data_IF_122905895247
#
_entry.id   IF_122905895247
#
_cell.length_a   1.000
_cell.length_b   1.000
_cell.length_c   1.000
_cell.angle_alpha   90.00
_cell.angle_beta   90.00
_cell.angle_gamma   90.00
#
_symmetry.space_group_name_H-M   'P 1'
#
loop_
_entity.id
_entity.type
_entity.pdbx_description
1 polymer ?
#
# COMPACT_ATOMS: atom_id res chain seq x y z
N UNK A 1 10.65 4.09 68.46
CA UNK A 1 9.26 3.44 69.12
C UNK A 1 8.55 3.66 67.29
N UNK A 2 8.03 2.20 67.34
CA UNK A 2 7.66 1.14 65.85
C UNK A 2 6.39 2.27 65.42
N UNK A 3 5.97 2.37 64.20
CA UNK A 3 4.74 2.42 63.65
C UNK A 3 3.99 1.16 63.23
N UNK A 4 2.51 1.00 63.45
CA UNK A 4 1.67 -0.03 63.16
C UNK A 4 1.71 0.28 61.85
N UNK A 5 1.87 -1.24 61.01
CA UNK A 5 1.19 -1.37 59.69
C UNK A 5 -0.18 -1.69 59.89
N UNK A 6 -1.26 -1.35 58.83
CA UNK A 6 -2.69 -1.86 59.00
C UNK A 6 -2.91 -2.51 57.14
N UNK A 7 -2.88 -3.35 57.04
CA UNK A 7 -3.20 -3.90 55.34
C UNK A 7 -4.39 -4.11 55.80
N UNK A 8 -5.67 -3.65 54.81
CA UNK A 8 -7.08 -3.82 54.89
C UNK A 8 -6.84 -5.01 53.34
N UNK A 9 -7.19 -5.92 53.54
CA UNK A 9 -7.72 -7.14 52.09
C UNK A 9 -9.03 -7.18 51.98
N UNK A 10 -9.73 -7.02 51.10
CA UNK A 10 -10.99 -6.60 50.71
C UNK A 10 -11.09 -7.98 50.08
N UNK A 11 -12.10 -8.84 50.39
CA UNK A 11 -12.64 -10.07 49.38
C UNK A 11 -13.70 -9.29 48.94
N UNK A 12 -14.07 -9.02 47.33
CA UNK A 12 -15.25 -9.01 46.88
C UNK A 12 -15.69 -10.29 46.56
N UNK A 13 -16.72 -11.44 47.26
CA UNK A 13 -17.50 -12.54 46.74
C UNK A 13 -18.63 -11.95 45.40
N UNK A 14 -18.26 -12.61 44.19
CA UNK A 14 -19.40 -12.40 43.34
C UNK A 14 -20.63 -13.90 43.50
N UNK A 15 -21.54 -12.86 43.20
CA UNK A 15 -22.73 -14.13 42.98
C UNK A 15 -23.25 -14.79 42.08
N UNK A 16 -23.19 -16.18 41.68
CA UNK A 16 -23.99 -16.62 40.99
C UNK A 16 -25.13 -16.56 40.86
N UNK A 17 -25.65 -15.91 39.27
CA UNK A 17 -26.97 -16.14 38.89
C UNK A 17 -26.49 -17.26 37.68
N UNK A 18 -27.53 -18.17 38.05
CA UNK A 18 -28.16 -19.29 36.96
C UNK A 18 -28.82 -18.59 36.06
N UNK A 19 -29.15 -18.66 34.51
CA UNK A 19 -30.31 -18.79 33.56
C UNK A 19 -30.54 -19.72 33.04
N UNK A 20 -31.71 -20.59 33.46
CA UNK A 20 -31.58 -21.53 32.33
C UNK A 20 -32.38 -20.67 31.29
N UNK A 21 -32.24 -22.03 30.69
CA UNK A 21 -32.77 -22.34 28.55
C UNK A 21 -34.22 -22.56 28.68
N UNK A 22 -34.24 -21.82 27.55
CA UNK A 22 -35.83 -22.02 26.91
C UNK A 22 -35.66 -21.58 25.28
N UNK A 23 -35.07 -22.24 24.42
CA UNK A 23 -35.53 -22.20 23.22
C UNK A 23 -35.55 -23.31 22.40
N UNK A 24 -36.50 -24.01 22.44
CA UNK A 24 -36.62 -25.07 21.32
C UNK A 24 -36.42 -25.04 19.84
N UNK A 25 -35.75 -25.76 19.45
CA UNK A 25 -35.94 -26.53 17.94
C UNK A 25 -35.89 -25.46 16.43
N UNK A 26 -35.09 -24.93 16.02
CA UNK A 26 -35.07 -25.05 14.24
C UNK A 26 -33.68 -24.52 13.95
N UNK A 27 -33.31 -25.88 13.02
CA UNK A 27 -32.19 -25.80 12.78
C UNK A 27 -32.79 -24.78 10.99
N UNK A 28 -31.29 -24.00 10.76
CA UNK A 28 -31.62 -23.93 9.14
C UNK A 28 -30.10 -24.17 8.99
N UNK A 29 -30.01 -25.05 8.02
CA UNK A 29 -28.92 -25.57 6.91
C UNK A 29 -28.42 -24.30 6.44
N UNK A 30 -26.71 -24.37 6.51
CA UNK A 30 -25.82 -22.54 5.98
C UNK A 30 -25.22 -21.96 6.55
N UNK A 31 -24.63 -22.36 7.65
CA UNK A 31 -23.73 -21.22 9.15
C UNK A 31 -22.65 -21.92 8.86
N UNK A 32 -21.91 -22.53 8.20
CA UNK A 32 -20.44 -22.92 8.92
C UNK A 32 -19.26 -23.05 8.48
N UNK A 33 -19.76 -21.28 7.42
CA UNK A 33 -18.41 -20.91 6.65
C UNK A 33 -17.72 -19.54 7.34
N UNK A 34 -18.53 -18.88 8.23
CA UNK A 34 -18.66 -17.87 8.72
C UNK A 34 -17.86 -17.42 9.90
N UNK A 35 -17.28 -18.57 10.69
CA UNK A 35 -16.60 -17.97 11.52
C UNK A 35 -15.06 -18.48 12.43
N UNK A 36 -14.41 -19.18 10.89
CA UNK A 36 -13.25 -19.00 11.07
C UNK A 36 -12.09 -17.50 11.08
N UNK A 37 -12.65 -16.98 10.63
CA UNK A 37 -11.43 -15.78 10.54
C UNK A 37 -11.63 -14.79 11.53
N UNK A 38 -11.93 -15.04 12.72
CA UNK A 38 -11.97 -13.59 14.09
C UNK A 38 -11.18 -14.45 15.33
N UNK A 39 -10.16 -15.48 14.84
CA UNK A 39 -8.95 -15.99 15.81
C UNK A 39 -7.54 -16.39 14.59
N UNK A 40 -7.31 -15.28 13.94
CA UNK A 40 -6.28 -15.45 13.33
C UNK A 40 -5.18 -14.12 14.43
N UNK A 41 -4.74 -14.97 15.50
CA UNK A 41 -3.37 -14.44 16.29
C UNK A 41 -2.04 -13.80 15.11
N UNK A 42 -1.73 -13.08 15.18
CA UNK A 42 -0.38 -12.86 14.47
C UNK A 42 0.05 -13.64 13.64
N UNK A 43 0.09 -14.05 12.26
CA UNK A 43 0.93 -15.00 11.71
C UNK A 43 2.45 -14.46 11.68
N UNK A 44 3.14 -15.57 12.24
CA UNK A 44 4.90 -15.56 11.61
C UNK A 44 4.93 -15.18 10.36
N UNK A 45 5.86 -14.46 9.90
CA UNK A 45 6.68 -14.32 8.50
C UNK A 45 6.91 -15.37 8.48
N UNK A 46 6.31 -15.60 6.56
CA UNK A 46 7.32 -16.93 5.94
C UNK A 46 8.17 -16.50 5.27
N UNK A 47 9.24 -17.03 6.21
CA UNK A 47 11.01 -17.32 6.46
C UNK A 47 10.96 -17.56 4.75
N UNK A 48 10.77 -18.70 4.32
CA UNK A 48 10.75 -19.38 3.08
C UNK A 48 10.56 -18.29 1.81
N UNK A 49 9.50 -17.30 1.86
CA UNK A 49 9.57 -16.34 0.93
C UNK A 49 10.24 -15.27 1.25
N UNK A 50 10.69 -14.90 2.39
CA UNK A 50 11.57 -13.99 2.88
C UNK A 50 12.99 -14.18 2.33
N UNK A 51 13.50 -15.73 2.56
CA UNK A 51 14.87 -16.35 2.29
C UNK A 51 15.07 -16.23 0.80
N UNK A 52 13.83 -16.73 -0.16
CA UNK A 52 14.32 -16.66 -1.81
C UNK A 52 14.24 -15.05 -1.78
N UNK A 53 13.28 -14.01 -1.39
CA UNK A 53 13.66 -12.58 -1.63
C UNK A 53 15.31 -12.15 -1.69
N UNK A 54 15.99 -12.43 -0.24
CA UNK A 54 16.93 -12.65 -0.03
C UNK A 54 17.94 -12.53 -0.71
N UNK A 55 17.87 -14.08 -1.38
CA UNK A 55 18.35 -14.96 -2.28
C UNK A 55 18.99 -14.26 -3.47
N UNK A 56 17.70 -13.79 -3.76
CA UNK A 56 17.66 -12.64 -5.40
C UNK A 56 18.44 -11.62 -5.20
N UNK A 57 18.30 -10.94 -4.10
CA UNK A 57 18.72 -9.64 -4.28
C UNK A 57 20.16 -9.63 -3.92
N UNK A 58 20.29 -11.06 -2.56
CA UNK A 58 22.21 -11.42 -3.16
C UNK A 58 22.67 -11.63 -4.54
N UNK A 59 22.58 -12.22 -5.30
CA UNK A 59 22.47 -12.43 -6.53
C UNK A 59 22.60 -11.00 -7.44
N UNK A 60 22.16 -10.02 -7.16
CA UNK A 60 21.92 -8.61 -7.44
C UNK A 60 23.45 -8.06 -6.86
N UNK A 61 22.99 -8.18 -5.65
CA UNK A 61 24.52 -7.71 -4.60
C UNK A 61 25.53 -7.66 -5.94
N UNK A 62 25.96 -9.22 -5.66
CA UNK A 62 26.91 -10.18 -6.50
C UNK A 62 26.88 -9.19 -8.08
N UNK A 63 25.80 -8.92 -8.67
CA UNK A 63 26.39 -8.82 -10.05
C UNK A 63 26.58 -7.37 -10.11
N UNK A 64 26.47 -6.31 -9.40
CA UNK A 64 26.74 -5.03 -9.14
C UNK A 64 28.15 -4.56 -8.09
N UNK A 65 29.18 -5.76 -7.54
CA UNK A 65 30.00 -5.77 -7.15
C UNK A 65 29.96 -5.14 -5.32
N UNK A 66 28.42 -5.74 -5.12
CA UNK A 66 28.50 -5.00 -3.28
C UNK A 66 29.08 -5.58 -2.61
N UNK A 67 29.78 -5.46 -1.35
CA UNK A 67 30.43 -6.34 -0.51
C UNK A 67 29.12 -6.09 0.42
N UNK A 68 28.58 -5.24 0.67
CA UNK A 68 27.76 -4.80 1.88
C UNK A 68 26.13 -4.22 1.16
N UNK A 69 25.28 -4.14 1.49
CA UNK A 69 24.29 -3.20 1.37
C UNK A 69 23.87 -2.49 2.57
N UNK A 70 23.66 -1.38 2.95
CA UNK A 70 22.70 -0.41 4.32
C UNK A 70 21.31 -0.21 3.46
N UNK A 71 20.28 -0.31 3.91
CA UNK A 71 18.43 -0.42 3.71
C UNK A 71 17.77 0.38 5.06
N UNK A 72 17.25 1.14 4.89
CA UNK A 72 16.53 2.07 6.08
C UNK A 72 15.00 2.50 5.25
N UNK A 73 14.69 1.95 4.01
CA UNK A 73 13.54 1.90 3.54
C UNK A 73 12.50 0.83 4.16
N UNK A 74 11.56 1.43 4.60
CA UNK A 74 10.75 0.81 5.28
C UNK A 74 10.18 -0.53 4.37
N UNK A 75 9.45 -0.21 3.37
CA UNK A 75 8.81 -0.99 2.58
C UNK A 75 9.62 -1.98 1.84
N UNK A 76 10.80 -1.75 1.77
CA UNK A 76 12.18 -2.88 1.12
C UNK A 76 12.44 -3.65 2.37
N UNK A 77 12.31 -3.23 3.41
CA UNK A 77 12.25 -3.71 4.68
C UNK A 77 11.52 -4.98 4.77
N UNK A 78 10.08 -4.38 4.48
CA UNK A 78 8.85 -5.38 4.89
C UNK A 78 9.54 -6.60 3.95
N UNK A 79 9.41 -6.18 3.04
CA UNK A 79 9.46 -6.61 1.41
C UNK A 79 10.38 -8.28 2.01
N UNK A 80 11.79 -7.90 2.75
CA UNK A 80 13.05 -8.87 2.42
C UNK A 80 13.02 -9.51 3.90
N UNK A 81 12.07 -9.00 4.74
CA UNK A 81 12.03 -9.86 6.18
C UNK A 81 10.35 -10.70 6.60
N UNK A 82 9.72 -10.22 5.64
CA UNK A 82 8.43 -10.37 5.43
C UNK A 82 7.68 -9.98 6.72
N UNK A 83 8.11 -9.79 8.18
CA UNK A 83 7.78 -8.86 8.91
C UNK A 83 6.62 -7.56 8.68
N UNK A 84 5.26 -8.32 9.07
CA UNK A 84 4.08 -7.70 9.14
C UNK A 84 3.65 -6.83 10.57
N UNK A 85 3.12 -6.25 10.00
CA UNK A 85 2.72 -4.17 10.73
C UNK A 85 3.85 -4.00 11.90
N UNK A 86 5.18 -4.13 11.17
CA UNK A 86 6.51 -3.64 12.44
C UNK A 86 6.75 -1.99 11.71
N UNK A 87 6.49 -2.08 10.07
CA UNK A 87 7.30 -0.81 9.84
C UNK A 87 6.03 0.51 9.31
N UNK A 88 6.56 1.25 10.49
CA UNK A 88 5.67 2.29 10.39
C UNK A 88 6.33 3.58 9.66
N UNK A 89 5.69 4.79 10.14
CA UNK A 89 6.23 5.72 9.30
C UNK A 89 7.57 6.98 9.93
N UNK A 90 8.27 6.06 10.57
CA UNK A 90 9.43 6.01 11.33
C UNK A 90 10.62 5.43 10.41
N UNK A 91 11.81 6.23 10.31
CA UNK A 91 13.14 5.63 9.98
C UNK A 91 13.40 4.94 10.87
N UNK A 92 12.92 4.23 12.27
CA UNK A 92 13.45 3.55 13.46
C UNK A 92 14.69 2.15 12.84
N UNK A 93 14.47 1.93 11.49
CA UNK A 93 15.50 0.29 11.38
C UNK A 93 16.10 0.60 10.62
N UNK A 94 17.38 0.31 10.65
CA UNK A 94 18.95 0.10 9.44
C UNK A 94 19.10 -1.48 9.80
N UNK A 95 18.99 -2.27 8.32
CA UNK A 95 19.53 -3.10 7.74
C UNK A 95 20.88 -2.75 6.84
N UNK A 96 21.93 -3.92 7.52
CA UNK A 96 23.13 -4.43 7.03
C UNK A 96 23.22 -5.48 6.79
N UNK A 97 23.53 -5.82 5.63
CA UNK A 97 23.21 -6.63 4.43
C UNK A 97 24.80 -7.29 3.75
N UNK A 98 25.46 -8.36 4.28
CA UNK A 98 25.93 -9.24 3.36
C UNK A 98 25.64 -10.24 2.26
N UNK A 99 26.60 -11.23 2.06
CA UNK A 99 27.00 -12.41 0.98
C UNK A 99 26.05 -13.15 2.52
N UNK A 100 26.64 -13.29 3.39
CA UNK A 100 26.51 -14.40 4.47
C UNK A 100 25.74 -13.79 5.82
N UNK A 101 25.86 -12.61 5.59
CA UNK A 101 24.99 -12.26 6.90
C UNK A 101 23.26 -11.17 6.61
N UNK A 102 23.10 -11.19 7.79
CA UNK A 102 21.78 -10.37 7.72
C UNK A 102 21.29 -9.70 9.37
N UNK A 103 22.03 -8.63 9.28
CA UNK A 103 21.68 -6.99 10.35
C UNK A 103 20.57 -6.39 10.37
N UNK A 104 20.06 -6.75 11.81
CA UNK A 104 19.34 -4.80 11.23
C UNK A 104 19.54 -4.47 12.96
N UNK A 105 19.60 -3.19 12.78
CA UNK A 105 19.51 -2.53 14.14
C UNK A 105 18.06 -1.56 14.41
N UNK A 106 17.74 -1.88 15.39
CA UNK A 106 16.31 -1.25 16.01
C UNK A 106 16.29 -0.81 17.11
N UNK A 107 15.05 0.46 17.50
CA UNK A 107 14.99 0.47 19.09
C UNK A 107 14.22 -0.32 19.69
N UNK A 108 14.17 -0.08 21.07
CA UNK A 108 13.73 -0.81 21.82
C UNK A 108 11.42 -0.80 21.58
N UNK A 109 11.36 0.06 21.34
CA UNK A 109 10.27 -0.04 20.26
C UNK A 109 9.29 -0.97 19.74
N UNK A 110 10.25 -1.61 18.81
CA UNK A 110 10.11 -2.49 17.94
C UNK A 110 10.66 -3.84 18.30
N UNK A 111 11.58 -3.80 19.25
CA UNK A 111 12.66 -5.18 18.82
C UNK A 111 11.68 -6.35 19.19
N UNK A 112 10.88 -6.07 20.24
CA UNK A 112 10.09 -7.28 20.55
C UNK A 112 9.22 -8.02 19.71
N UNK A 113 8.10 -6.69 19.31
CA UNK A 113 7.89 -6.75 17.66
C UNK A 113 8.08 -7.83 16.76
N UNK A 114 9.70 -7.51 16.03
CA UNK A 114 10.63 -8.17 15.10
C UNK A 114 10.83 -9.32 15.95
N UNK A 115 10.98 -9.71 17.08
CA UNK A 115 11.41 -11.30 17.53
C UNK A 115 9.93 -12.26 17.75
N UNK A 116 9.33 -11.56 17.52
CA UNK A 116 7.34 -12.24 17.80
C UNK A 116 7.04 -12.66 16.27
N UNK A 117 7.40 -11.43 15.00
CA UNK A 117 7.20 -11.91 14.03
C UNK A 117 7.83 -12.87 13.22
N UNK A 118 9.46 -13.08 13.27
CA UNK A 118 10.64 -13.45 12.71
C UNK A 118 10.72 -14.79 13.42
N UNK A 119 10.43 -15.08 14.50
CA UNK A 119 10.38 -16.18 15.38
C UNK A 119 12.04 -16.67 15.87
N UNK A 120 12.30 -17.26 16.52
CA UNK A 120 13.70 -18.26 16.76
C UNK A 120 14.23 -18.24 15.81
N UNK A 121 14.28 -18.88 14.93
CA UNK A 121 14.55 -19.62 13.19
C UNK A 121 15.08 -18.39 12.32
N UNK A 122 14.77 -17.28 12.65
CA UNK A 122 15.36 -16.37 11.94
C UNK A 122 16.99 -15.47 11.26
N UNK A 123 17.02 -15.69 10.01
CA UNK A 123 17.95 -15.49 10.02
C UNK A 123 18.79 -14.24 10.04
N UNK A 124 17.77 -13.54 10.41
CA UNK A 124 18.51 -12.08 11.12
C UNK A 124 18.67 -11.59 12.28
N UNK A 125 19.82 -11.25 12.27
CA UNK A 125 20.22 -10.92 13.87
C UNK A 125 20.20 -9.53 14.31
N UNK A 126 19.47 -9.05 15.16
CA UNK A 126 19.08 -8.03 15.90
C UNK A 126 20.28 -7.92 16.70
N UNK A 127 20.45 -6.61 16.93
CA UNK A 127 21.12 -5.68 18.09
C UNK A 127 20.46 -4.27 18.66
N UNK A 128 20.57 -4.72 19.89
CA UNK A 128 20.24 -3.81 20.77
C UNK A 128 21.11 -2.92 21.16
N UNK A 129 22.43 -2.14 20.70
CA UNK A 129 23.22 -1.66 20.88
C UNK A 129 22.84 -0.39 20.96
N UNK A 130 23.78 0.30 21.87
CA UNK A 130 22.86 2.10 22.19
C UNK A 130 24.20 3.11 21.27
N UNK A 131 24.35 2.47 20.29
CA UNK A 131 24.88 3.24 18.84
C UNK A 131 23.67 4.54 18.09
N UNK A 132 24.19 5.22 17.32
CA UNK A 132 23.30 5.70 16.19
C UNK A 132 23.98 4.99 15.10
N UNK A 133 22.91 4.79 14.14
CA UNK A 133 22.43 4.20 13.33
C UNK A 133 23.52 4.18 11.94
N UNK A 134 24.28 5.40 12.47
CA UNK A 134 25.56 5.76 11.46
C UNK A 134 27.18 4.67 12.07
N UNK A 135 26.94 5.07 13.37
CA UNK A 135 27.82 4.35 14.17
C UNK A 135 27.88 2.74 14.18
N UNK A 136 26.50 2.06 14.29
CA UNK A 136 26.27 1.08 13.75
C UNK A 136 26.70 0.60 12.62
N UNK A 137 26.30 1.02 11.40
CA UNK A 137 26.62 0.71 10.38
C UNK A 137 28.27 1.10 10.14
N UNK A 138 28.92 1.60 10.31
CA UNK A 138 30.38 1.68 10.26
C UNK A 138 30.92 1.20 11.30
N UNK A 139 30.79 0.15 12.08
CA UNK A 139 31.33 -0.94 12.82
C UNK A 139 31.17 -2.39 12.13
N UNK A 140 29.65 -2.19 11.63
CA UNK A 140 29.30 -3.70 10.76
C UNK A 140 30.26 -3.23 9.16
N UNK A 141 30.78 -2.42 8.69
CA UNK A 141 31.28 -2.09 7.46
C UNK A 141 32.81 -2.23 8.16
N UNK A 142 33.33 -2.16 9.35
CA UNK A 142 34.47 -2.33 9.84
C UNK A 142 34.69 -4.21 10.03
N UNK A 143 33.79 -4.64 10.51
CA UNK A 143 33.77 -6.08 10.93
C UNK A 143 33.98 -6.37 9.82
N UNK A 144 33.09 -6.23 8.81
CA UNK A 144 32.95 -7.34 7.13
C UNK A 144 33.97 -7.52 6.69
N UNK A 145 34.77 -6.22 7.01
CA UNK A 145 35.70 -5.53 6.02
C UNK A 145 35.36 -5.51 4.48
N UNK A 146 33.92 -4.67 4.16
CA UNK A 146 33.35 -4.59 3.29
C UNK A 146 34.29 -3.19 2.64
N UNK A 147 34.42 -3.09 1.12
CA UNK A 147 34.93 -2.13 0.81
C UNK A 147 34.18 -1.56 -0.52
N UNK A 148 32.76 -1.97 -0.83
CA UNK A 148 31.64 -1.45 -1.59
C UNK A 148 30.72 -2.03 -1.19
N UNK A 149 29.70 -0.53 0.04
CA UNK A 149 28.84 -0.99 0.58
C UNK A 149 27.71 0.09 0.00
N UNK A 150 27.13 -0.58 -0.89
CA UNK A 150 26.05 0.62 -1.29
C UNK A 150 24.81 0.97 -0.65
N UNK A 151 24.56 2.07 -0.87
CA UNK A 151 23.28 2.44 0.29
C UNK A 151 22.12 2.60 -0.87
N UNK A 152 21.09 2.82 -0.12
CA UNK A 152 19.48 3.22 -0.63
C UNK A 152 19.56 4.15 -1.18
N UNK A 153 18.54 4.29 -2.27
CA UNK A 153 18.35 5.83 -2.71
C UNK A 153 17.55 6.66 -1.68
N UNK A 154 17.02 6.38 -0.97
CA UNK A 154 16.20 7.37 -0.24
C UNK A 154 16.63 7.93 1.45
N UNK A 155 17.61 7.44 1.87
CA UNK A 155 18.28 7.61 3.02
C UNK A 155 18.87 9.20 2.92
N UNK A 156 18.30 9.98 3.63
CA UNK A 156 18.72 11.50 3.73
C UNK A 156 20.10 11.54 3.62
N UNK A 157 20.70 13.41 3.66
CA UNK A 157 21.74 13.26 3.73
C UNK A 157 22.13 13.61 5.38
N UNK A 158 21.92 13.54 6.28
CA UNK A 158 22.33 13.77 7.66
C UNK A 158 22.86 12.66 7.83
N UNK A 159 21.95 11.25 7.60
CA UNK A 159 22.23 10.16 7.48
C UNK A 159 23.61 9.70 6.57
N UNK A 160 23.44 10.15 5.69
CA UNK A 160 25.32 10.02 4.72
C UNK A 160 26.08 10.44 5.22
N UNK A 161 25.72 11.67 5.30
CA UNK A 161 27.24 12.80 5.67
C UNK A 161 27.89 11.99 7.29
N UNK A 162 27.04 11.69 7.96
CA UNK A 162 27.17 11.25 9.61
C UNK A 162 27.62 9.80 9.18
N UNK A 163 27.14 8.93 8.25
CA UNK A 163 27.78 7.62 8.01
C UNK A 163 29.62 8.14 7.62
N UNK A 164 29.53 9.18 6.64
CA UNK A 164 30.60 9.25 6.35
C UNK A 164 31.71 9.80 7.41
N UNK A 165 31.21 10.41 8.18
CA UNK A 165 32.15 10.61 9.43
C UNK A 165 32.26 10.17 10.42
N UNK A 166 31.25 8.65 10.69
CA UNK A 166 31.93 7.49 11.62
C UNK A 166 32.66 6.95 10.57
N UNK A 167 32.87 6.58 9.86
CA UNK A 167 34.01 6.14 9.08
C UNK A 167 35.08 6.51 9.02
N UNK A 168 35.36 7.87 8.93
CA UNK A 168 36.36 8.63 8.91
C UNK A 168 36.80 8.86 10.80
N UNK A 169 35.90 8.51 11.59
CA UNK A 169 36.72 8.46 13.05
C UNK A 169 37.12 6.96 13.21
N UNK A 170 36.76 5.83 12.83
CA UNK A 170 36.95 4.69 12.75
C UNK A 170 38.41 4.20 11.63
N UNK A 171 38.66 5.44 11.26
CA UNK A 171 39.89 5.30 9.68
C UNK A 171 39.67 4.02 9.18
N UNK A 172 38.32 3.32 8.80
CA UNK A 172 37.60 2.61 7.89
C UNK A 172 37.70 3.73 6.34
N UNK A 173 37.84 2.39 5.61
CA UNK A 173 37.50 3.48 4.00
C UNK A 173 36.93 2.50 3.00
N UNK A 174 35.74 3.08 2.57
CA UNK A 174 34.80 2.07 2.03
C UNK A 174 34.09 3.10 1.23
N UNK A 175 33.82 2.90 -0.23
CA UNK A 175 32.86 3.17 -1.09
C UNK A 175 31.61 2.94 -1.33
N UNK A 176 30.98 3.87 -1.78
CA UNK A 176 29.18 4.07 -0.85
C UNK A 176 28.52 4.29 -2.25
N UNK A 177 28.89 3.54 -3.02
CA UNK A 177 27.50 3.44 -4.18
C UNK A 177 26.07 3.81 -3.76
N UNK A 178 25.38 4.19 -4.99
CA UNK A 178 23.70 4.13 -4.63
C UNK A 178 23.33 2.72 -4.95
N UNK A 179 22.33 2.55 -4.71
CA UNK A 179 21.69 1.06 -5.05
C UNK A 179 20.92 1.70 -6.96
N UNK A 180 20.65 2.51 -6.74
CA UNK A 180 19.40 3.16 -8.53
C UNK A 180 18.43 1.89 -8.04
N UNK A 181 17.70 2.13 -6.77
CA UNK A 181 16.50 0.61 -7.38
C UNK A 181 16.40 -0.37 -7.11
N UNK A 182 17.43 -1.00 -6.90
CA UNK A 182 18.10 -2.40 -7.41
C UNK A 182 16.27 -3.36 -6.62
N UNK A 183 16.43 -3.26 -5.52
CA UNK A 183 15.09 -3.66 -4.78
C UNK A 183 13.71 -3.05 -4.82
N UNK A 184 13.22 -2.20 -5.61
CA UNK A 184 12.69 -1.66 -6.29
C UNK A 184 12.14 -2.44 -7.47
N UNK A 185 13.32 -2.76 -8.35
CA UNK A 185 13.10 -3.79 -9.77
C UNK A 185 12.89 -5.10 -9.22
N UNK A 186 13.09 -5.68 -7.84
CA UNK A 186 12.97 -6.85 -7.32
C UNK A 186 11.40 -7.17 -7.24
N UNK A 187 11.17 -5.66 -6.83
CA UNK A 187 9.69 -5.96 -6.33
C UNK A 187 8.16 -5.61 -6.91
N UNK A 188 8.80 -5.62 -8.58
CA UNK A 188 7.88 -5.37 -9.95
C UNK A 188 6.64 -6.89 -9.67
N UNK A 189 7.50 -7.66 -9.73
CA UNK A 189 6.79 -8.85 -9.96
C UNK A 189 6.68 -9.60 -8.46
N UNK A 190 5.21 -9.71 -8.38
CA UNK A 190 4.74 -10.45 -6.92
C UNK A 190 4.58 -11.65 -7.06
N UNK A 191 5.02 -11.83 -5.80
CA UNK A 191 4.62 -14.31 -5.59
C UNK A 191 3.15 -14.08 -5.70
N UNK A 192 2.48 -15.24 -5.34
CA UNK A 192 1.01 -15.35 -5.31
C UNK A 192 0.55 -15.00 -3.93
N UNK A 193 1.21 -14.93 -3.26
CA UNK A 193 0.91 -14.93 -1.41
C UNK A 193 0.73 -13.05 -1.43
N UNK A 194 1.98 -12.72 -2.11
CA UNK A 194 1.54 -11.07 -1.95
C UNK A 194 0.36 -10.59 -3.04
N UNK A 195 -0.11 -11.52 -4.10
CA UNK A 195 -1.44 -11.39 -5.00
C UNK A 195 -2.32 -11.59 -4.15
N UNK A 196 -2.46 -12.36 -3.20
CA UNK A 196 -3.95 -12.99 -2.69
C UNK A 196 -4.24 -11.72 -1.27
N UNK A 197 -2.94 -11.23 -1.07
CA UNK A 197 -2.85 -9.71 0.06
C UNK A 197 -3.59 -8.89 -0.20
N UNK A 198 -2.75 -8.34 -1.61
CA UNK A 198 -3.60 -7.26 -2.50
C UNK A 198 -5.13 -7.83 -2.98
N UNK A 199 -5.59 -8.64 -3.23
CA UNK A 199 -6.66 -9.41 -3.71
C UNK A 199 -7.73 -9.27 -2.32
N UNK A 200 -7.26 -9.11 -1.38
CA UNK A 200 -8.63 -9.27 0.14
C UNK A 200 -8.33 -7.72 0.23
N UNK A 201 -6.89 -6.75 0.13
CA UNK A 201 -7.08 -5.72 0.00
C UNK A 201 -8.53 -4.77 -0.25
N UNK A 202 -8.33 -5.02 -1.94
CA UNK A 202 -9.31 -4.49 -2.88
C UNK A 202 -10.82 -5.20 -2.30
N UNK A 203 -10.92 -6.24 -1.69
CA UNK A 203 -12.19 -6.95 -1.70
C UNK A 203 -12.71 -5.78 -0.57
N UNK A 204 -11.86 -5.50 0.31
CA UNK A 204 -12.70 -4.59 1.48
C UNK A 204 -12.80 -3.11 0.49
N UNK A 205 -12.06 -2.62 -0.38
CA UNK A 205 -12.42 -0.96 -1.01
C UNK A 205 -13.46 -1.59 -1.77
N UNK A 206 -14.07 -2.81 -2.50
CA UNK A 206 -14.61 -2.70 -3.12
C UNK A 206 -16.43 -2.89 -2.57
N UNK A 207 -16.12 -3.35 -0.95
CA UNK A 207 -17.50 -3.16 -0.07
C UNK A 207 -18.10 -2.44 0.37
N UNK A 208 -16.47 -1.35 0.73
CA UNK A 208 -16.73 0.29 0.89
C UNK A 208 -17.32 1.19 0.13
N UNK A 209 -17.01 0.58 -1.43
CA UNK A 209 -17.55 1.28 -2.46
C UNK A 209 -19.07 1.37 -2.36
N UNK A 210 -19.82 -0.01 -2.10
CA UNK A 210 -21.52 -1.06 -2.05
C UNK A 210 -21.49 0.48 -0.95
N UNK A 211 -20.94 0.44 0.19
CA UNK A 211 -21.41 1.42 1.38
C UNK A 211 -21.94 2.44 1.27
N UNK A 212 -20.80 3.03 0.55
CA UNK A 212 -20.90 4.99 0.27
C UNK A 212 -21.63 5.65 -0.28
N UNK A 213 -21.96 4.36 -1.64
CA UNK A 213 -22.97 5.13 -2.22
C UNK A 213 -24.35 5.16 -1.62
N UNK A 214 -24.63 4.50 -0.34
CA UNK A 214 -26.10 4.06 -0.06
C UNK A 214 -25.98 5.29 0.94
N UNK A 215 -24.60 6.26 1.44
CA UNK A 215 -24.93 7.05 2.38
C UNK A 215 -24.80 8.33 1.88
N UNK A 216 -24.07 8.59 0.47
CA UNK A 216 -23.98 10.22 0.07
C UNK A 216 -25.43 10.20 -0.41
N UNK A 217 -25.57 11.44 -0.37
CA UNK A 217 -26.84 12.41 -0.45
C UNK A 217 -26.55 13.47 -0.06
N UNK A 218 -27.11 14.84 -1.28
CA UNK A 218 -27.26 16.05 -0.96
C UNK A 218 -27.19 16.55 0.63
N UNK A 219 -26.29 17.79 0.78
CA UNK A 219 -25.98 18.31 1.88
C UNK A 219 -25.07 17.57 3.27
N UNK A 220 -24.08 17.03 2.41
CA UNK A 220 -23.04 16.25 3.36
C UNK A 220 -22.31 16.92 2.98
N UNK A 221 -20.33 17.04 3.45
CA UNK A 221 -19.69 17.38 3.22
C UNK A 221 -18.69 16.70 2.56
N UNK A 222 -17.61 16.67 1.86
CA UNK A 222 -16.59 16.10 1.29
C UNK A 222 -15.82 15.37 2.30
N UNK A 223 -15.32 16.19 3.50
CA UNK A 223 -15.06 15.73 4.47
C UNK A 223 -15.83 14.28 5.13
N UNK A 224 -17.30 14.63 6.08
CA UNK A 224 -18.15 13.63 6.08
C UNK A 224 -18.33 12.37 4.82
N UNK A 225 -18.21 12.77 3.85
CA UNK A 225 -18.00 11.12 2.63
C UNK A 225 -16.84 10.75 3.35
N UNK A 226 -15.52 11.78 3.40
CA UNK A 226 -14.40 10.96 3.30
C UNK A 226 -14.44 9.84 4.92
N UNK A 227 -14.85 10.72 6.08
CA UNK A 227 -14.59 10.04 7.29
C UNK A 227 -15.97 8.61 6.97
N UNK A 228 -16.35 8.73 7.08
CA UNK A 228 -17.46 7.42 7.03
C UNK A 228 -16.75 6.55 5.98
N UNK A 229 -16.38 6.91 4.87
CA UNK A 229 -15.15 6.18 3.48
C UNK A 229 -14.24 4.99 4.44
N UNK A 230 -13.25 5.79 5.07
CA UNK A 230 -12.04 5.84 5.61
C UNK A 230 -12.85 4.97 7.08
N UNK A 231 -14.16 5.15 7.49
CA UNK A 231 -14.15 4.11 9.14
C UNK A 231 -14.77 2.91 8.67
N UNK A 232 -16.06 3.05 7.66
CA UNK A 232 -15.93 1.97 6.97
C UNK A 232 -14.55 0.63 6.58
N UNK A 233 -14.05 1.07 5.85
CA UNK A 233 -12.79 0.20 5.48
C UNK A 233 -12.21 -0.37 7.02
N UNK A 234 -11.60 0.83 7.85
CA UNK A 234 -10.85 0.38 9.15
C UNK A 234 -11.60 -0.52 10.05
N UNK A 235 -13.02 -0.35 10.15
CA UNK A 235 -14.03 -1.27 11.20
C UNK A 235 -14.26 -2.64 10.15
N UNK A 236 -14.24 -2.89 9.14
CA UNK A 236 -14.05 -4.05 8.43
C UNK A 236 -12.66 -4.81 7.62
N UNK A 237 -11.71 -4.56 8.40
CA UNK A 237 -10.92 -5.55 8.07
C UNK A 237 -9.82 -5.00 7.36
N UNK A 238 -9.25 -3.46 7.09
CA UNK A 238 -8.52 -2.49 7.36
C UNK A 238 -7.22 -2.79 7.89
N UNK A 239 -6.15 -2.76 7.98
CA UNK A 239 -4.99 -2.31 9.18
C UNK A 239 -4.97 -1.06 8.90
N UNK A 240 -4.92 -0.41 7.67
CA UNK A 240 -4.51 0.86 7.21
C UNK A 240 -5.27 1.46 5.99
N UNK A 241 -5.55 2.67 5.87
CA UNK A 241 -5.86 3.43 4.86
C UNK A 241 -4.08 3.04 3.74
N UNK A 242 -4.34 2.91 2.73
CA UNK A 242 -3.84 2.91 1.80
C UNK A 242 -3.12 4.36 1.37
N UNK A 243 -4.03 5.44 1.53
CA UNK A 243 -3.30 6.56 1.15
C UNK A 243 -4.56 7.28 1.54
N UNK A 244 -4.26 9.01 1.78
CA UNK A 244 -5.32 9.94 2.14
C UNK A 244 -6.40 9.48 1.05
N UNK A 245 -7.71 9.49 1.34
CA UNK A 245 -8.54 9.99 0.45
C UNK A 245 -9.17 10.64 -0.30
N UNK A 246 -9.20 10.80 -1.41
CA UNK A 246 -9.87 11.91 -2.30
C UNK A 246 -11.26 11.75 -2.69
N UNK A 247 -12.06 12.89 -1.89
CA UNK A 247 -13.37 12.64 -2.45
C UNK A 247 -13.37 14.17 -2.44
N UNK A 248 -13.51 14.82 -4.40
CA UNK A 248 -13.96 15.58 -4.78
C UNK A 248 -15.21 15.94 -5.40
N UNK A 249 -15.91 16.54 -4.96
CA UNK A 249 -17.20 16.96 -5.71
C UNK A 249 -17.41 18.29 -6.45
N UNK A 250 -18.43 17.95 -7.98
CA UNK A 250 -18.44 19.14 -8.48
C UNK A 250 -17.01 19.50 -9.02
N UNK A 251 -17.01 20.75 -9.04
CA UNK A 251 -15.62 21.81 -9.74
C UNK A 251 -14.48 21.40 -8.99
N UNK A 252 -14.84 21.04 -7.70
CA UNK A 252 -13.34 20.29 -6.95
C UNK A 252 -12.82 18.64 -7.55
N UNK A 253 -13.64 18.35 -8.17
CA UNK A 253 -13.21 17.13 -8.92
C UNK A 253 -12.19 17.35 -9.98
N UNK A 254 -12.31 18.59 -10.70
CA UNK A 254 -11.56 18.86 -11.69
C UNK A 254 -10.39 18.97 -11.16
N UNK A 255 -9.57 18.96 -9.93
CA UNK A 255 -8.04 18.90 -9.15
C UNK A 255 -8.28 16.99 -9.02
N UNK A 256 -7.28 16.68 -9.95
CA UNK A 256 -6.75 15.25 -9.67
C UNK A 256 -6.02 14.86 -8.12
N UNK A 257 -5.48 15.57 -7.77
CA UNK A 257 -5.49 15.29 -5.96
C UNK A 257 -6.16 16.42 -4.90
N UNK A 258 -7.56 16.51 -5.27
CA UNK A 258 -8.27 17.86 -4.84
C UNK A 258 -8.23 17.19 -3.08
N UNK A 259 -7.54 17.46 -2.08
CA UNK A 259 -8.55 17.62 -0.67
C UNK A 259 -9.80 17.88 -0.11
N UNK A 260 -10.38 17.00 0.07
CA UNK A 260 -11.98 16.42 0.80
C UNK A 260 -11.73 17.87 1.65
N UNK A 261 -12.66 18.67 1.68
CA UNK A 261 -13.16 19.74 2.15
C UNK A 261 -14.38 20.13 3.09
N UNK A 262 -14.73 21.30 3.62
CA UNK A 262 -16.14 21.67 4.13
C UNK A 262 -17.43 22.00 2.53
N UNK A 263 -17.13 21.62 1.18
CA UNK A 263 -17.40 21.86 0.26
C UNK A 263 -18.59 20.83 0.23
N UNK A 264 -20.24 21.25 0.24
CA UNK A 264 -21.11 20.77 0.34
C UNK A 264 -21.71 20.35 -0.74
N UNK A 265 -22.11 18.85 -0.76
CA UNK A 265 -22.59 17.93 -2.09
C UNK A 265 -23.72 18.44 -2.48
N UNK A 266 -23.87 18.43 -3.59
CA UNK A 266 -25.18 19.39 -4.47
C UNK A 266 -25.74 18.10 -5.50
N UNK A 267 -27.63 18.07 -5.81
CA UNK A 267 -27.95 17.30 -6.76
C UNK A 267 -27.32 17.78 -8.38
N UNK A 268 -26.61 17.09 -8.59
CA UNK A 268 -26.24 17.26 -9.99
C UNK A 268 -24.16 17.13 -10.28
N UNK A 269 -24.06 16.79 -8.73
CA UNK A 269 -22.44 16.83 -8.51
C UNK A 269 -21.89 15.32 -9.04
N UNK A 270 -21.02 15.68 -9.92
CA UNK A 270 -20.18 14.53 -10.56
C UNK A 270 -19.39 14.37 -8.81
N UNK A 271 -19.31 13.48 -8.42
CA UNK A 271 -17.90 13.01 -7.08
C UNK A 271 -17.00 11.49 -7.42
N UNK A 272 -15.67 12.23 -7.63
CA UNK A 272 -14.44 11.87 -7.63
C UNK A 272 -14.25 10.95 -6.28
N UNK A 273 -13.73 9.73 -6.30
CA UNK A 273 -13.93 8.95 -4.65
C UNK A 273 -12.61 7.83 -5.39
N UNK A 274 -11.28 8.30 -4.85
CA UNK A 274 -10.76 7.38 -5.37
C UNK A 274 -9.62 7.16 -3.77
N UNK A 275 -9.32 6.03 -3.09
CA UNK A 275 -9.40 5.32 -2.28
C UNK A 275 -8.86 4.07 -1.79
N UNK A 276 -7.98 3.62 -1.47
CA UNK A 276 -7.37 1.90 -1.17
C UNK A 276 -7.52 1.86 0.39
N UNK A 277 -7.69 0.84 0.70
CA UNK A 277 -7.60 -0.62 1.95
C UNK A 277 -5.90 -0.51 1.93
N UNK A 278 -5.37 -0.47 3.23
CA UNK A 278 -4.04 -1.04 3.56
C UNK A 278 -4.22 -2.66 4.25
N UNK A 279 -3.59 -4.06 3.74
CA UNK A 279 -3.92 -5.28 4.47
C UNK A 279 -2.45 -5.51 4.73
N UNK A 280 -2.04 -6.16 5.57
CA UNK A 280 -1.05 -6.80 6.29
C UNK A 280 0.40 -5.77 5.53
N UNK A 281 0.40 -4.86 5.52
CA UNK A 281 1.27 -3.75 5.03
C UNK A 281 1.39 -4.29 2.75
N UNK A 282 0.27 -4.13 2.84
CA UNK A 282 -0.06 -4.26 1.06
C UNK A 282 -1.16 -3.79 0.92
N UNK A 283 -1.01 -2.54 -0.44
CA UNK A 283 -1.84 -1.49 -0.72
C UNK A 283 -2.95 -2.14 -1.72
N UNK A 284 -4.32 -1.46 -1.75
CA UNK A 284 -4.87 -1.82 -3.03
C UNK A 284 -5.90 -0.31 -3.51
N UNK A 285 -6.08 0.02 -4.32
CA UNK A 285 -6.25 1.15 -5.22
C UNK A 285 -7.29 0.79 -6.26
N UNK A 286 -8.09 2.39 -5.88
CA UNK A 286 -9.63 2.11 -7.09
C UNK A 286 -10.20 3.58 -6.96
N UNK A 287 -10.59 4.09 -8.22
CA UNK A 287 -11.03 5.57 -7.91
C UNK A 287 -12.60 4.71 -8.81
N UNK A 288 -13.48 5.24 -8.43
CA UNK A 288 -15.09 5.27 -8.86
C UNK A 288 -15.52 7.06 -8.64
N UNK A 289 -16.35 7.24 -9.82
CA UNK A 289 -17.01 8.49 -9.98
C UNK A 289 -18.50 7.99 -10.00
N UNK A 290 -19.17 8.64 -9.05
CA UNK A 290 -20.67 9.01 -9.15
C UNK A 290 -21.23 10.08 -9.01
N UNK A 291 -22.55 10.23 -10.05
CA UNK A 291 -23.56 11.39 -9.63
C UNK A 291 -24.41 11.15 -8.74
N UNK A 292 -24.44 12.79 -7.62
CA UNK A 292 -25.75 12.51 -6.99
C UNK A 292 -27.22 12.93 -7.82
N UNK A 293 -28.22 12.38 -7.92
CA UNK A 293 -29.27 12.04 -8.88
C UNK A 293 -28.90 11.82 -10.01
N UNK A 294 -29.50 12.83 -10.98
CA UNK A 294 -29.03 11.85 -12.19
C UNK A 294 -28.26 13.17 -13.52
N UNK A 295 -27.30 12.30 -14.26
CA UNK A 295 -26.28 12.94 -14.58
C UNK A 295 -26.62 13.80 -15.82
N UNK A 296 -26.01 15.32 -15.85
CA UNK A 296 -26.31 15.83 -17.54
C UNK A 296 -26.04 15.06 -18.92
N UNK A 297 -26.27 15.24 -19.64
CA UNK A 297 -25.61 14.93 -21.06
C UNK A 297 -24.51 14.72 -20.85
N UNK A 298 -24.08 15.79 -21.02
CA UNK A 298 -22.39 16.46 -20.70
C UNK A 298 -21.55 15.38 -19.79
N UNK A 299 -22.00 14.98 -18.86
CA UNK A 299 -21.75 14.30 -17.32
C UNK A 299 -21.43 13.14 -18.31
N UNK A 300 -22.91 12.41 -18.66
CA UNK A 300 -22.54 10.83 -19.26
C UNK A 300 -22.02 10.79 -20.27
N UNK A 301 -21.74 11.99 -21.10
CA UNK A 301 -20.83 11.76 -22.51
C UNK A 301 -19.29 11.52 -21.78
N UNK A 302 -19.21 12.53 -20.84
CA UNK A 302 -17.18 12.19 -20.69
C UNK A 302 -17.06 11.36 -19.89
N UNK A 303 -18.06 10.58 -18.96
CA UNK A 303 -18.03 9.01 -18.35
C UNK A 303 -17.64 8.51 -19.37
N UNK A 304 -18.80 8.27 -20.56
CA UNK A 304 -18.32 7.20 -20.79
C UNK A 304 -16.75 7.16 -22.02
N UNK A 305 -16.65 8.40 -22.36
CA UNK A 305 -15.35 8.49 -23.07
C UNK A 305 -13.54 7.76 -22.13
N UNK A 306 -14.15 8.08 -20.53
CA UNK A 306 -12.98 7.54 -19.71
C UNK A 306 -13.23 5.79 -19.37
N UNK A 307 -14.61 5.59 -19.22
CA UNK A 307 -14.98 4.20 -19.58
C UNK A 307 -14.36 3.65 -19.98
N UNK A 308 -14.49 4.17 -21.82
CA UNK A 308 -14.12 3.45 -23.09
C UNK A 308 -11.91 3.58 -22.74
N UNK A 309 -11.83 4.10 -22.51
CA UNK A 309 -10.48 4.42 -22.20
C UNK A 309 -9.68 3.69 -21.83
N UNK A 310 -10.70 3.36 -20.13
CA UNK A 310 -9.92 2.42 -19.43
C UNK A 310 -10.19 1.09 -19.86
N UNK A 311 -11.58 0.31 -20.10
CA UNK A 311 -11.98 -0.89 -21.00
C UNK A 311 -11.02 -0.82 -22.47
N UNK A 312 -10.37 -0.09 -23.20
CA UNK A 312 -9.38 -0.22 -24.13
C UNK A 312 -8.31 -0.19 -23.39
N UNK A 313 -7.90 0.20 -22.79
CA UNK A 313 -6.39 -0.11 -22.00
C UNK A 313 -6.11 -1.10 -21.40
N UNK A 314 -7.45 -1.62 -20.05
CA UNK A 314 -7.24 -2.99 -19.55
C UNK A 314 -7.70 -3.84 -20.77
N UNK A 315 -7.93 -3.84 -21.78
CA UNK A 315 -8.23 -5.06 -23.04
C UNK A 315 -6.27 -4.98 -24.05
N UNK A 316 -5.58 -4.18 -23.11
CA UNK A 316 -4.24 -4.39 -24.02
C UNK A 316 -3.47 -4.20 -23.21
N UNK A 317 -3.37 -4.90 -21.84
CA UNK A 317 -2.52 -4.59 -20.78
C UNK A 317 -2.51 -6.31 -20.96
N UNK A 318 -1.03 -6.55 -21.30
CA UNK A 318 0.14 -8.02 -21.05
C UNK A 318 0.85 -7.55 -20.91
N UNK A 319 2.08 -9.23 -20.41
CA UNK A 319 3.74 -9.34 -20.40
C UNK A 319 3.82 -9.05 -21.81
N UNK A 320 5.17 -7.97 -21.74
CA UNK A 320 5.68 -7.63 -22.92
C UNK A 320 5.36 -6.23 -23.21
N UNK A 321 4.27 -5.73 -23.38
CA UNK A 321 3.74 -4.57 -23.71
C UNK A 321 5.04 -3.20 -22.71
N UNK A 322 5.42 -2.04 -23.64
CA UNK A 322 5.61 -1.10 -22.88
C UNK A 322 4.46 0.02 -21.86
N UNK A 323 5.04 0.43 -20.38
CA UNK A 323 4.19 1.58 -20.21
C UNK A 323 3.98 2.82 -20.87
N UNK A 324 4.84 3.21 -21.66
CA UNK A 324 4.18 4.03 -22.55
C UNK A 324 3.15 3.93 -23.61
N UNK A 325 3.76 2.60 -24.24
CA UNK A 325 2.32 2.49 -25.49
C UNK A 325 1.05 2.01 -24.50
N UNK A 326 0.43 1.70 -23.33
CA UNK A 326 -0.51 1.69 -22.76
C UNK A 326 -1.02 2.90 -22.31
N UNK A 327 0.03 3.76 -21.65
CA UNK A 327 -0.19 5.26 -22.15
C UNK A 327 -1.05 6.33 -22.82
N UNK A 328 -0.05 5.96 -23.99
CA UNK A 328 -0.16 6.88 -25.12
C UNK A 328 -1.47 5.81 -25.85
N UNK A 329 -2.04 4.94 -25.66
CA UNK A 329 -3.32 4.08 -25.97
C UNK A 329 -4.61 5.04 -25.42
N UNK A 330 -4.38 5.12 -23.82
CA UNK A 330 -5.18 6.25 -23.26
C UNK A 330 -5.86 7.95 -23.89
N UNK A 331 -3.86 8.58 -24.16
CA UNK A 331 -3.92 9.20 -24.44
C UNK A 331 -4.77 9.83 -25.60
N UNK A 332 -4.71 8.71 -26.89
CA UNK A 332 -5.19 8.32 -27.86
C UNK A 332 -6.61 8.50 -27.87
N UNK A 333 -7.18 8.10 -27.20
CA UNK A 333 -9.13 7.22 -27.00
C UNK A 333 -9.66 8.91 -26.39
N UNK A 334 -9.02 9.32 -25.33
CA UNK A 334 -9.43 10.43 -25.09
C UNK A 334 -9.37 12.03 -25.68
N UNK A 335 -8.47 11.63 -26.57
CA UNK A 335 -7.46 12.67 -27.58
C UNK A 335 -8.84 12.73 -29.09
N UNK A 336 -8.94 11.42 -29.38
CA UNK A 336 -10.21 11.50 -30.38
C UNK A 336 -11.55 11.69 -30.18
N UNK A 337 -11.83 11.70 -28.97
CA UNK A 337 -13.26 12.62 -28.26
C UNK A 337 -12.97 14.33 -27.75
N UNK A 338 -11.78 14.67 -28.27
CA UNK A 338 -11.82 15.78 -28.14
C UNK A 338 -11.41 16.61 -26.61
N UNK A 339 -10.79 15.58 -26.10
CA UNK A 339 -10.63 16.23 -24.32
C UNK A 339 -9.30 15.80 -24.15
N UNK A 340 -7.93 15.99 -25.27
CA UNK A 340 -6.80 15.19 -25.22
C UNK A 340 -5.97 16.21 -24.20
N UNK A 341 -6.52 17.60 -23.69
CA UNK A 341 -5.79 18.70 -23.14
C UNK A 341 -6.44 18.54 -21.61
N UNK A 342 -7.16 17.52 -21.51
CA UNK A 342 -8.13 17.29 -19.81
C UNK A 342 -7.33 16.40 -19.12
N UNK A 343 -6.72 15.33 -19.97
CA UNK A 343 -5.98 14.08 -19.19
C UNK A 343 -4.36 14.31 -18.78
N UNK A 344 -3.88 15.05 -18.00
CA UNK A 344 -2.66 15.70 -18.10
C UNK A 344 -1.85 14.60 -16.46
N UNK A 345 -1.96 13.41 -16.45
CA UNK A 345 -1.26 12.58 -15.39
C UNK A 345 -0.80 11.22 -16.12
N UNK A 346 0.00 10.07 -15.59
CA UNK A 346 0.42 9.00 -15.95
C UNK A 346 -0.87 8.23 -15.92
N UNK A 347 -1.08 6.88 -16.71
CA UNK A 347 -2.21 6.40 -16.74
C UNK A 347 -2.10 5.64 -15.45
N UNK A 348 -1.33 4.89 -14.71
CA UNK A 348 -1.09 4.60 -13.33
C UNK A 348 0.69 4.04 -13.51
N UNK A 349 0.36 3.22 -12.11
CA UNK A 349 1.17 2.88 -11.52
C UNK A 349 1.68 1.82 -11.01
N UNK A 350 2.99 0.73 -10.79
CA UNK A 350 2.55 -0.49 -9.56
C UNK A 350 2.24 -0.16 -8.29
N UNK A 351 1.25 -1.35 -7.91
CA UNK A 351 1.43 -1.34 -6.45
C UNK A 351 2.05 -2.37 -5.76
N UNK A 352 1.77 -2.17 -4.15
CA UNK A 352 2.56 -3.47 -3.82
C UNK A 352 2.56 -3.12 -1.97
N UNK A 353 3.61 -2.94 -1.39
CA UNK A 353 4.06 -2.30 -0.33
C UNK A 353 4.37 -1.17 0.28
N UNK A 354 4.45 -0.26 -1.23
CA UNK A 354 4.39 1.34 -1.50
C UNK A 354 3.04 1.33 -2.15
N UNK A 355 2.37 2.07 -2.50
CA UNK A 355 0.99 2.82 -3.32
C UNK A 355 1.44 3.24 -4.34
N UNK A 356 2.62 3.55 -5.02
CA UNK A 356 3.18 3.96 -5.80
C UNK A 356 4.67 3.56 -5.90
N UNK A 357 5.08 2.43 -6.71
CA UNK A 357 5.70 1.72 -6.32
C UNK A 357 6.17 1.49 -8.41
N UNK A 358 7.27 1.02 -9.06
CA UNK A 358 7.75 0.38 -10.51
C UNK A 358 6.24 -1.03 -10.62
N UNK A 359 5.59 -1.07 -11.79
CA UNK A 359 6.81 -0.38 -13.34
C UNK A 359 5.61 0.50 -13.19
N UNK A 360 5.52 1.70 -13.99
CA UNK A 360 4.36 2.87 -14.29
C UNK A 360 4.23 2.83 -15.87
N UNK A 361 2.93 2.97 -15.84
CA UNK A 361 1.99 3.59 -17.34
C UNK A 361 2.19 5.27 -17.38
N UNK A 362 3.13 5.40 -18.15
CA UNK A 362 3.64 7.35 -18.29
C UNK A 362 4.25 7.18 -19.56
N UNK A 363 4.46 8.04 -20.11
CA UNK A 363 5.47 8.30 -21.56
C UNK A 363 7.03 8.49 -21.20
N UNK A 364 7.10 7.99 -20.10
CA UNK A 364 8.46 7.78 -19.98
C UNK A 364 9.07 6.28 -19.77
N UNK A 365 8.18 5.83 -19.63
CA UNK A 365 8.44 4.11 -19.10
C UNK A 365 8.27 3.40 -19.97
N UNK A 366 9.55 3.06 -21.24
CA UNK A 366 9.79 2.37 -21.90
C UNK A 366 9.98 0.76 -21.30
N UNK A 367 10.52 0.64 -20.73
CA UNK A 367 10.42 -0.61 -20.09
C UNK A 367 9.46 -1.62 -20.46
N UNK A 368 9.70 -3.09 -20.34
CA UNK A 368 8.67 -3.89 -21.01
C UNK A 368 7.90 -4.19 -19.44
N UNK A 369 6.92 -3.85 -19.37
CA UNK A 369 5.84 -4.69 -18.64
C UNK A 369 6.08 -6.39 -18.32
N UNK A 370 6.58 -7.18 -16.87
CA UNK A 370 6.63 -8.49 -16.97
C UNK A 370 5.15 -8.94 -16.50
N UNK A 371 5.03 -10.29 -16.65
CA UNK A 371 3.87 -10.95 -15.77
C UNK A 371 4.08 -10.85 -14.39
N UNK A 372 3.04 -10.97 -13.40
CA UNK A 372 3.45 -10.91 -12.13
C UNK A 372 3.28 -9.61 -11.59
N UNK A 373 3.53 -8.20 -12.35
CA UNK A 373 3.65 -7.09 -12.02
C UNK A 373 1.64 -6.71 -12.10
N UNK A 374 1.82 -6.27 -10.74
CA UNK A 374 0.38 -5.44 -10.08
C UNK A 374 0.26 -3.91 -10.33
N UNK A 375 -0.30 -3.31 -11.15
CA UNK A 375 -0.38 -1.83 -11.78
C UNK A 375 -2.12 -1.80 -11.87
N UNK A 376 -2.21 0.03 -11.66
CA UNK A 376 -3.37 0.88 -11.69
C UNK A 376 -3.31 1.07 -13.68
N UNK A 377 -4.77 1.10 -13.75
CA UNK A 377 -5.32 1.62 -15.04
C UNK A 377 -6.20 2.89 -14.87
N UNK A 378 -6.16 4.15 -14.92
CA UNK A 378 -6.54 5.10 -13.79
C UNK A 378 -6.86 6.11 -15.05
N UNK A 379 -7.48 5.90 -16.35
CA UNK A 379 -7.70 7.70 -17.19
C UNK A 379 -8.65 8.36 -16.42
N UNK A 380 -8.24 9.79 -16.80
CA UNK A 380 -9.58 10.52 -16.00
C UNK A 380 -9.22 11.76 -17.21
N UNK A 381 -10.57 12.41 -17.33
CA UNK A 381 -10.66 13.79 -17.15
C UNK A 381 -11.46 14.96 -16.76
N UNK A 382 -10.54 16.31 -16.68
CA UNK A 382 -11.14 17.26 -15.74
C UNK A 382 -11.19 18.65 -16.10
N UNK A 383 -12.31 18.98 -16.19
CA UNK A 383 -12.91 20.31 -16.41
C UNK A 383 -12.90 21.33 -15.62
N UNK A 384 -11.80 22.52 -16.22
CA UNK A 384 -11.96 23.18 -14.72
C UNK A 384 -12.80 24.00 -14.69
N UNK A 385 -13.48 24.02 -13.23
CA UNK A 385 -14.93 24.67 -12.73
C UNK A 385 -15.98 23.85 -12.91
N UNK A 386 -15.92 23.01 -13.61
CA UNK A 386 -17.39 21.80 -13.88
C UNK A 386 -16.74 20.65 -12.93
N UNK A 387 -16.21 19.84 -13.55
CA UNK A 387 -16.39 18.00 -12.75
C UNK A 387 -14.70 17.80 -13.27
N UNK A 388 -14.66 16.57 -12.62
CA UNK A 388 -13.74 15.60 -12.88
C UNK A 388 -14.48 14.37 -12.89
N UNK A 389 -13.69 13.34 -13.80
CA UNK A 389 -13.92 12.14 -13.75
C UNK A 389 -12.55 11.36 -14.00
N UNK A 390 -12.64 10.20 -12.97
CA UNK A 390 -11.59 8.98 -12.77
C UNK A 390 -11.76 7.71 -12.83
N UNK A 391 -11.75 6.59 -13.16
CA UNK A 391 -12.39 5.19 -13.28
C UNK A 391 -10.93 4.56 -13.71
N UNK A 392 -10.87 3.51 -12.16
CA UNK A 392 -9.53 2.83 -12.17
C UNK A 392 -9.94 1.73 -11.63
N UNK A 393 -9.34 0.37 -12.21
CA UNK A 393 -9.16 -0.88 -11.90
C UNK A 393 -7.38 -0.54 -11.63
N UNK A 394 -7.18 -2.07 -10.70
CA UNK A 394 -6.31 -2.46 -10.39
C UNK A 394 -5.91 -3.67 -10.56
N UNK A 395 -4.86 -4.72 -10.78
CA UNK A 395 -4.92 -5.84 -11.01
C UNK A 395 -3.66 -6.54 -11.32
N UNK A 396 -3.13 -7.69 -11.67
CA UNK A 396 -2.23 -8.03 -12.28
C UNK A 396 -1.88 -8.52 -13.49
N UNK A 397 -0.87 -8.51 -14.05
CA UNK A 397 -0.67 -8.47 -15.66
C UNK A 397 -0.07 -9.79 -15.67
N UNK A 398 -0.62 -10.47 -16.92
CA UNK A 398 -0.41 -11.93 -17.20
C UNK A 398 0.05 -12.11 -18.51
N UNK A 399 1.04 -13.38 -19.03
CA UNK A 399 0.99 -13.62 -19.79
C UNK A 399 0.43 -12.98 -21.55
N UNK A 400 -0.76 -12.96 -21.49
CA UNK A 400 -1.64 -12.90 -22.25
C UNK A 400 -2.97 -11.69 -22.19
N UNK A 401 -2.72 -10.95 -20.85
CA UNK A 401 -3.93 -10.07 -20.31
C UNK A 401 -3.53 -9.36 -18.89
N UNK A 402 -4.51 -9.34 -18.32
CA UNK A 402 -4.78 -8.24 -16.92
C UNK A 402 -5.87 -9.00 -16.21
N UNK A 403 -5.35 -9.63 -15.15
CA UNK A 403 -6.12 -10.50 -14.44
C UNK A 403 -6.62 -8.94 -13.28
N UNK A 404 -7.87 -8.08 -13.32
CA UNK A 404 -8.69 -7.44 -12.57
C UNK A 404 -8.98 -7.42 -11.43
N UNK A 405 -8.54 -7.14 -10.58
CA UNK A 405 -9.13 -7.68 -9.16
C UNK A 405 -9.64 -6.58 -8.97
N UNK A 406 -10.64 -5.34 -8.94
CA UNK A 406 -11.50 -4.91 -8.81
C UNK A 406 -12.56 -4.98 -9.31
N UNK A 407 -13.85 -5.35 -8.07
CA UNK A 407 -15.08 -5.95 -8.53
C UNK A 407 -16.38 -4.84 -8.64
N UNK A 408 -16.48 -3.63 -8.36
CA UNK A 408 -17.07 -2.78 -8.18
C UNK A 408 -17.38 -2.27 -9.55
N UNK A 409 -18.93 -1.92 -9.96
CA UNK A 409 -19.17 -1.32 -11.25
C UNK A 409 -18.26 -0.39 -12.16
N UNK A 410 -18.18 -0.64 -13.29
CA UNK A 410 -17.49 0.61 -14.52
C UNK A 410 -19.31 1.58 -14.56
N UNK A 411 -20.26 0.78 -14.14
CA UNK A 411 -21.75 1.68 -15.29
C UNK A 411 -21.46 3.08 -13.42
N UNK A 412 -21.99 4.51 -14.30
CA UNK A 412 -22.28 5.42 -13.75
C UNK A 412 -23.61 5.09 -12.37
N UNK A 413 -22.75 5.80 -11.60
CA UNK A 413 -23.65 5.10 -10.01
C UNK A 413 -24.82 6.54 -9.73
N UNK A 414 -25.64 6.73 -9.99
CA UNK A 414 -26.68 7.59 -9.52
C UNK A 414 -27.24 7.54 -7.84
N UNK A 415 -26.54 8.57 -6.92
CA UNK A 415 -26.73 8.41 -5.84
C UNK A 415 -27.47 9.48 -5.03
N UNK A 416 -28.08 9.48 -3.40
CA UNK A 416 -28.85 10.65 -3.23
C UNK A 416 -30.15 10.86 -3.99
N UNK A 417 -30.87 9.79 -4.14
CA UNK A 417 -31.88 9.55 -5.09
C UNK A 417 -33.05 8.79 -4.18
#
# INVERSE_FOLDING_TARGET
MPALGVRLTLRIKAPHLAVRSLFTDAAPLGATLCCKHLEKGFEMADLQAAAKRVARFREVMAQRGYDAVVLRHNPDLRWLTDAERVFDFEQAHTAFITQDGLFMHTDSRYYNTFLERLGADSPWKFDQEVATPTEWVAAHIAEARARVVAIEDTVDLAFFDGLEQALRDRSVAALLPRMHGDIAELRIVKDPAEIELMKHAQSITDKAFLHICKYIKPGLTEQQIRAELENYMLSNGADALSFDSIIASGPNGANPHAQPGERVVQTGDMIVMDYGAGYLDYHSDMTRTVVVGAPSEEQQHVFDVVRKANETCAAAIHAGVTGSDIHNLAVKVISEAGYGEYFGHGLGHGVGVEIHERPFFNPRWNKVIAAGSVVTDEPGIYLPGKFGIRLEDFGVVTEDGYDVFTQSTHDLVSVGC
#
